data_IF_143803007850
#
_entry.id   IF_143803007850
#
_cell.length_a   1.000
_cell.length_b   1.000
_cell.length_c   1.000
_cell.angle_alpha   90.00
_cell.angle_beta   90.00
_cell.angle_gamma   90.00
#
_symmetry.space_group_name_H-M   'P 1'
#
loop_
_entity.id
_entity.type
_entity.pdbx_description
1 polymer ?
#
# COMPACT_ATOMS: atom_id res chain seq x y z
N UNK A 1 0.30 7.08 -14.70
CA UNK A 1 1.28 6.66 -13.67
C UNK A 1 2.43 7.54 -13.47
N UNK A 2 2.87 7.40 -12.14
CA UNK A 2 4.55 7.88 -12.07
C UNK A 2 5.59 7.62 -12.61
N UNK A 3 6.85 8.66 -12.60
CA UNK A 3 7.91 8.39 -13.62
C UNK A 3 8.99 7.48 -13.13
N UNK A 4 9.58 6.61 -13.84
CA UNK A 4 10.73 6.15 -12.72
C UNK A 4 11.89 5.89 -14.08
N UNK A 5 13.02 6.62 -13.40
CA UNK A 5 13.12 7.03 -11.85
C UNK A 5 13.08 8.38 -12.21
N UNK A 6 12.09 9.47 -11.01
CA UNK A 6 12.02 10.72 -10.55
C UNK A 6 10.81 10.74 -10.18
N UNK A 7 10.03 10.06 -9.83
CA UNK A 7 8.65 10.07 -8.71
C UNK A 7 8.68 9.96 -7.32
N UNK A 8 8.59 10.78 -6.35
CA UNK A 8 8.40 9.81 -4.66
C UNK A 8 7.96 9.07 -4.56
N UNK A 9 8.21 8.32 -3.56
CA UNK A 9 7.74 6.74 -2.89
C UNK A 9 6.35 7.18 -2.63
N UNK A 10 5.71 8.52 -2.34
CA UNK A 10 4.51 8.81 -2.09
C UNK A 10 3.64 8.90 -3.28
N UNK A 11 3.99 9.04 -4.32
CA UNK A 11 3.17 8.90 -5.61
C UNK A 11 3.29 7.50 -6.11
N UNK A 12 4.85 6.36 -6.27
CA UNK A 12 4.41 5.39 -6.43
C UNK A 12 3.62 4.32 -5.97
N UNK A 13 3.38 4.81 -4.11
CA UNK A 13 3.08 3.78 -3.34
C UNK A 13 1.51 4.45 -3.63
N UNK A 14 0.87 6.00 -3.93
CA UNK A 14 -0.26 5.98 -4.49
C UNK A 14 -0.90 5.33 -5.68
N UNK A 15 -0.27 5.48 -6.91
CA UNK A 15 -0.21 4.64 -7.99
C UNK A 15 -0.36 3.42 -7.68
N UNK A 16 0.35 2.48 -6.83
CA UNK A 16 0.34 1.31 -7.13
C UNK A 16 -1.08 0.60 -5.90
N UNK A 17 -0.98 1.17 -4.97
CA UNK A 17 -2.23 0.89 -4.38
C UNK A 17 -3.83 1.13 -5.24
N UNK A 18 -3.75 2.17 -5.62
CA UNK A 18 -5.12 2.84 -6.35
C UNK A 18 -4.91 1.66 -7.93
N UNK A 19 -3.79 1.72 -8.64
CA UNK A 19 -4.33 0.42 -9.61
C UNK A 19 -4.38 -1.19 -9.74
N UNK A 20 -3.80 -1.30 -7.94
CA UNK A 20 -4.12 -2.60 -8.03
C UNK A 20 -5.64 -2.95 -6.97
N UNK A 21 -5.98 -1.90 -6.64
CA UNK A 21 -7.27 -2.01 -6.10
C UNK A 21 -8.26 -1.84 -7.40
N UNK A 22 -8.29 -1.11 -8.52
CA UNK A 22 -8.71 -1.16 -9.84
C UNK A 22 -9.22 -2.57 -10.39
N UNK A 23 -7.51 -3.14 -10.19
CA UNK A 23 -7.74 -4.69 -10.73
C UNK A 23 -8.17 -5.31 -10.11
N UNK A 24 -8.39 -5.24 -8.89
CA UNK A 24 -8.76 -6.39 -7.51
C UNK A 24 -10.95 -5.55 -7.65
N UNK A 25 -11.37 -4.82 -8.16
CA UNK A 25 -12.50 -4.13 -7.71
C UNK A 25 -13.03 -3.88 -6.77
N UNK A 26 -11.93 -3.00 -5.98
CA UNK A 26 -12.03 -2.32 -4.97
C UNK A 26 -11.96 -3.07 -3.11
N UNK A 27 -11.13 -4.89 -3.48
CA UNK A 27 -11.04 -5.44 -2.56
C UNK A 27 -9.79 -5.41 -2.05
N UNK A 28 -9.57 -4.36 -0.60
CA UNK A 28 -8.71 -4.35 -0.21
C UNK A 28 -7.51 -5.44 0.37
N UNK A 29 -8.51 -6.81 0.48
CA UNK A 29 -8.25 -7.95 1.08
C UNK A 29 -7.15 -8.23 -0.02
N UNK A 30 -7.46 -8.53 -1.59
CA UNK A 30 -6.38 -8.78 -2.54
C UNK A 30 -6.02 -7.52 -2.87
N UNK A 31 -5.64 -6.52 -2.59
CA UNK A 31 -5.08 -5.90 -3.27
C UNK A 31 -3.50 -5.64 -2.32
N UNK A 32 -3.97 -6.35 -0.65
CA UNK A 32 -3.01 -6.32 0.16
C UNK A 32 -2.35 -7.41 -0.23
N UNK A 33 -3.03 -8.59 -0.53
CA UNK A 33 -2.10 -9.43 -1.07
C UNK A 33 -0.60 -9.46 -1.94
N UNK A 34 -1.42 -8.87 -3.07
CA UNK A 34 -0.59 -8.43 -4.42
C UNK A 34 0.51 -7.52 -4.06
N UNK A 35 0.41 -6.64 -3.30
CA UNK A 35 1.16 -5.81 -3.03
C UNK A 35 1.99 -6.13 -1.60
N UNK A 36 1.93 -7.22 -0.66
CA UNK A 36 2.53 -7.53 0.36
C UNK A 36 2.63 -6.63 1.39
N UNK A 37 1.33 -5.99 1.60
CA UNK A 37 1.45 -5.29 2.92
C UNK A 37 0.09 -5.66 3.29
N UNK A 38 0.00 -5.10 4.51
CA UNK A 38 -1.83 -5.32 5.42
C UNK A 38 -2.80 -4.97 4.60
N UNK A 39 -3.97 -5.07 4.94
CA UNK A 39 -5.11 -4.61 4.62
C UNK A 39 -5.85 -3.13 4.80
N UNK A 40 -5.15 -2.87 6.63
CA UNK A 40 -5.01 -2.01 7.43
C UNK A 40 -4.38 -0.54 6.94
N UNK A 41 -2.89 -1.07 6.24
CA UNK A 41 -1.93 -0.31 5.66
C UNK A 41 -2.64 0.71 4.18
N UNK A 42 -3.37 -0.17 3.60
CA UNK A 42 -4.05 0.12 2.52
C UNK A 42 -5.68 1.87 2.85
N UNK A 43 -6.36 0.79 3.86
CA UNK A 43 -6.96 1.73 4.42
C UNK A 43 -6.58 2.94 4.99
N UNK A 44 -5.53 2.86 5.97
CA UNK A 44 -4.98 4.19 6.12
C UNK A 44 -4.33 5.35 5.18
N UNK A 45 -3.53 4.54 3.91
CA UNK A 45 -3.02 5.01 3.07
C UNK A 45 -4.07 6.03 1.96
N UNK A 46 -5.51 5.23 1.96
CA UNK A 46 -6.79 5.69 1.39
C UNK A 46 -7.85 6.94 1.97
N UNK A 47 -7.63 6.75 3.28
CA UNK A 47 -7.63 8.08 4.53
C UNK A 47 -6.40 8.86 4.45
N UNK A 48 -5.65 8.72 3.93
CA UNK A 48 -4.50 10.25 3.93
C UNK A 48 -5.18 10.59 2.79
N UNK A 49 -5.24 9.93 1.73
CA UNK A 49 -5.69 10.64 0.15
C UNK A 49 -6.67 11.67 0.17
N UNK A 50 -7.85 11.34 0.87
CA UNK A 50 -8.71 11.82 1.33
C UNK A 50 -8.98 13.07 1.99
N UNK A 51 -7.83 12.86 2.98
CA UNK A 51 -8.36 14.50 3.75
C UNK A 51 -6.93 15.24 3.16
N UNK A 52 -6.16 14.45 2.63
CA UNK A 52 -4.62 15.34 2.45
C UNK A 52 -3.88 15.88 3.56
N UNK A 53 -3.64 15.29 4.58
CA UNK A 53 -3.05 14.98 5.57
C UNK A 53 -2.62 13.92 5.66
N UNK A 54 -0.89 13.88 5.97
CA UNK A 54 -0.38 12.47 6.19
C UNK A 54 -0.57 12.44 7.66
N UNK A 55 -1.44 11.17 8.34
CA UNK A 55 -1.24 10.52 9.71
C UNK A 55 -0.24 11.01 10.27
N UNK A 56 0.40 11.94 11.21
CA UNK A 56 1.48 11.61 11.99
C UNK A 56 1.84 10.14 12.38
N UNK A 57 2.96 9.51 11.66
CA UNK A 57 3.69 8.10 11.62
C UNK A 57 2.73 7.61 13.19
N UNK A 58 2.35 5.90 12.46
CA UNK A 58 2.51 5.10 13.41
C UNK A 58 3.80 4.29 13.36
N UNK A 59 4.32 4.13 14.21
CA UNK A 59 5.17 3.51 14.44
C UNK A 59 5.15 2.34 14.79
N UNK A 60 5.64 1.27 13.46
CA UNK A 60 4.97 -0.09 13.30
C UNK A 60 5.43 -0.45 11.76
N UNK A 61 6.84 -0.70 12.28
CA UNK A 61 7.67 -1.74 11.58
C UNK A 61 7.15 -3.18 11.71
N UNK A 62 6.76 -3.72 11.86
CA UNK A 62 6.08 -5.05 12.12
C UNK A 62 5.94 -6.30 10.87
N UNK A 63 6.98 -6.19 10.30
CA UNK A 63 7.15 -7.11 9.11
C UNK A 63 6.14 -8.54 9.00
N UNK A 64 5.39 -8.28 7.91
CA UNK A 64 4.72 -9.61 7.78
C UNK A 64 6.07 -10.53 7.09
N UNK A 65 7.00 -11.15 7.76
CA UNK A 65 7.52 -12.35 7.87
C UNK A 65 7.66 -13.32 8.14
N UNK A 66 6.33 -14.15 6.85
CA UNK A 66 5.56 -15.15 6.96
C UNK A 66 5.18 -15.80 5.71
N UNK A 67 6.28 -16.70 5.28
CA UNK A 67 6.51 -17.49 4.18
C UNK A 67 7.90 -18.03 3.65
N UNK A 68 8.67 -18.52 3.68
CA UNK A 68 9.16 -18.94 3.28
C UNK A 68 10.44 -20.45 4.28
N UNK A 69 9.78 -21.43 4.92
CA UNK A 69 10.42 -22.87 5.42
C UNK A 69 10.56 -23.09 3.97
N UNK A 70 11.92 -23.39 3.59
CA UNK A 70 12.42 -24.06 2.29
C UNK A 70 13.00 -25.28 3.22
N UNK A 71 12.68 -26.46 2.49
CA UNK A 71 12.23 -27.95 2.82
C UNK A 71 13.84 -28.21 3.81
#
# INVERSE_FOLDING_TARGET
PPHIPGSSMAELERFAILRTLEACGGSTSRAATILGISPRKIQYKLHEYRDGVPPASPSGLQGDERGESEP
#
